data_IF_955510429991
#
_entry.id   IF_955510429991
#
_cell.length_a   1.000
_cell.length_b   1.000
_cell.length_c   1.000
_cell.angle_alpha   90.00
_cell.angle_beta   90.00
_cell.angle_gamma   90.00
#
_symmetry.space_group_name_H-M   'P 1'
#
loop_
_entity.id
_entity.type
_entity.pdbx_description
1 polymer ?
#
# COMPACT_ATOMS: atom_id res chain seq x y z
N UNK A 1 7.33 5.07 -17.77
CA UNK A 1 8.31 5.84 -18.75
C UNK A 1 9.02 5.23 -18.94
N UNK A 2 9.76 4.38 -18.31
CA UNK A 2 10.47 3.77 -18.77
C UNK A 2 10.91 2.38 -19.81
N UNK A 3 9.78 1.84 -19.77
CA UNK A 3 9.48 0.83 -21.17
C UNK A 3 8.85 1.61 -22.20
N UNK A 4 8.67 2.92 -22.34
CA UNK A 4 9.38 3.41 -23.58
C UNK A 4 9.86 4.15 -23.74
N UNK A 5 11.00 4.01 -23.18
CA UNK A 5 12.35 5.18 -23.57
C UNK A 5 12.46 6.16 -22.90
N UNK A 6 11.20 6.69 -22.19
CA UNK A 6 11.27 8.23 -21.95
C UNK A 6 12.06 8.63 -20.92
N UNK A 7 13.06 9.55 -20.91
CA UNK A 7 13.69 9.76 -19.97
C UNK A 7 14.81 9.31 -19.64
N UNK A 8 15.24 7.81 -20.20
CA UNK A 8 16.21 7.13 -20.07
C UNK A 8 17.70 7.52 -20.51
N UNK A 9 18.17 8.76 -20.87
CA UNK A 9 18.95 9.28 -21.44
C UNK A 9 19.14 10.79 -19.90
N UNK A 10 18.71 11.07 -19.23
CA UNK A 10 18.26 12.03 -18.63
C UNK A 10 18.98 11.38 -16.75
N UNK A 11 19.72 12.05 -16.15
CA UNK A 11 20.25 11.51 -14.90
C UNK A 11 19.07 11.81 -13.47
N UNK A 12 18.32 12.83 -14.47
CA UNK A 12 16.93 13.45 -13.50
C UNK A 12 15.77 12.29 -13.15
N UNK A 13 15.89 11.39 -14.41
CA UNK A 13 14.80 10.35 -14.33
C UNK A 13 15.15 9.28 -13.13
N UNK A 14 16.30 8.75 -13.74
CA UNK A 14 17.03 7.61 -12.71
C UNK A 14 17.45 8.36 -11.05
N UNK A 15 17.45 9.67 -10.81
CA UNK A 15 17.66 9.80 -9.63
C UNK A 15 16.09 9.89 -8.63
N UNK A 16 14.87 10.44 -9.68
CA UNK A 16 13.47 11.03 -9.01
C UNK A 16 13.23 9.49 -8.95
N UNK A 17 13.36 8.31 -9.67
CA UNK A 17 12.77 6.77 -9.75
C UNK A 17 13.76 6.55 -8.51
N UNK A 18 15.04 6.78 -8.18
CA UNK A 18 15.69 6.07 -7.35
C UNK A 18 14.85 6.32 -5.78
N UNK A 19 14.60 7.87 -5.73
CA UNK A 19 14.41 8.33 -4.75
C UNK A 19 12.87 7.76 -3.92
N UNK A 20 11.96 7.60 -4.89
CA UNK A 20 10.75 7.22 -4.79
C UNK A 20 11.01 5.61 -4.46
N UNK A 21 11.58 4.73 -4.97
CA UNK A 21 11.69 3.41 -4.14
C UNK A 21 12.63 3.26 -2.89
N UNK A 22 13.74 4.10 -2.59
CA UNK A 22 13.81 4.46 -1.72
C UNK A 22 13.15 4.73 -0.51
N UNK A 23 12.09 5.70 -0.87
CA UNK A 23 11.52 6.38 0.25
C UNK A 23 9.83 4.98 0.72
N UNK A 24 9.91 4.18 -0.45
CA UNK A 24 9.18 3.19 -0.57
C UNK A 24 9.54 1.80 0.53
N UNK A 25 11.10 1.84 0.83
CA UNK A 25 12.00 1.02 1.65
C UNK A 25 13.00 0.08 0.67
N UNK A 26 12.22 0.32 -0.70
CA UNK A 26 12.88 -0.83 -2.16
C UNK A 26 14.53 -0.42 -2.28
N UNK A 27 15.68 -0.76 -1.32
CA UNK A 27 16.67 0.25 -1.39
C UNK A 27 17.36 -0.89 -2.05
N UNK A 28 17.22 -2.09 -2.62
CA UNK A 28 17.81 -2.56 -3.55
C UNK A 28 17.33 -2.35 -5.04
N UNK A 29 16.07 -2.13 -5.42
CA UNK A 29 15.82 -1.75 -6.43
C UNK A 29 15.63 -0.23 -6.90
N UNK A 30 16.22 0.07 -5.71
CA UNK A 30 16.76 1.40 -6.02
C UNK A 30 17.81 1.84 -6.28
N UNK A 31 19.05 1.50 -6.08
CA UNK A 31 20.16 0.92 -6.23
C UNK A 31 20.17 -0.06 -7.70
N UNK A 32 19.50 -0.53 -7.92
CA UNK A 32 19.52 -1.30 -9.34
C UNK A 32 19.05 -0.24 -10.42
N UNK A 33 18.27 0.52 -9.98
CA UNK A 33 18.06 1.85 -10.92
C UNK A 33 18.73 2.88 -11.25
N UNK A 34 19.57 3.37 -9.95
CA UNK A 34 20.94 3.80 -10.46
C UNK A 34 21.82 3.34 -11.15
N UNK A 35 22.43 1.89 -10.63
CA UNK A 35 23.06 0.95 -11.87
C UNK A 35 22.61 1.72 -13.30
N UNK A 36 21.34 1.26 -13.30
CA UNK A 36 20.97 1.36 -15.00
C UNK A 36 21.10 2.72 -15.27
N UNK A 37 20.92 3.74 -14.97
CA UNK A 37 21.30 5.04 -15.11
C UNK A 37 22.97 5.28 -15.23
N UNK A 38 23.71 4.91 -15.05
CA UNK A 38 25.19 4.91 -15.15
C UNK A 38 25.59 3.93 -16.05
N UNK A 39 24.80 2.63 -16.39
CA UNK A 39 25.09 1.97 -17.71
C UNK A 39 24.60 2.32 -18.78
N UNK A 40 23.65 3.21 -18.49
CA UNK A 40 22.87 4.25 -19.71
C UNK A 40 24.23 5.34 -20.28
N UNK A 41 24.89 5.88 -19.38
CA UNK A 41 25.86 6.63 -19.42
C UNK A 41 24.38 8.43 -19.48
N UNK A 42 23.66 8.00 -18.38
CA UNK A 42 22.74 9.73 -18.70
C UNK A 42 22.87 11.01 -18.07
N UNK A 43 22.53 11.75 -18.85
CA UNK A 43 23.33 13.50 -18.71
C UNK A 43 22.64 13.72 -17.76
N UNK A 44 23.12 15.19 -16.73
CA UNK A 44 24.71 14.66 -16.70
C UNK A 44 25.19 13.64 -15.61
N UNK A 45 25.72 13.03 -16.48
CA UNK A 45 26.75 11.73 -15.74
C UNK A 45 27.70 12.14 -14.28
N UNK A 46 28.11 13.28 -14.11
CA UNK A 46 28.65 13.16 -12.81
C UNK A 46 27.79 13.35 -12.08
N UNK A 47 26.51 14.37 -12.15
CA UNK A 47 25.86 14.31 -10.94
C UNK A 47 24.82 12.95 -10.42
N UNK A 48 24.77 12.26 -11.57
CA UNK A 48 24.31 11.11 -11.17
C UNK A 48 25.23 9.86 -10.24
N UNK A 49 26.43 10.25 -10.26
CA UNK A 49 27.44 9.50 -9.86
C UNK A 49 27.51 10.07 -8.62
N UNK A 50 27.49 11.34 -8.17
CA UNK A 50 27.48 12.12 -6.90
C UNK A 50 26.03 11.66 -6.00
N UNK A 51 25.20 12.16 -6.47
CA UNK A 51 23.97 11.18 -6.06
C UNK A 51 23.82 10.03 -5.92
N UNK A 52 24.67 9.05 -6.53
CA UNK A 52 24.78 7.21 -5.83
C UNK A 52 25.63 7.48 -5.11
N UNK A 53 26.74 7.87 -5.19
CA UNK A 53 27.55 8.46 -3.44
C UNK A 53 26.56 8.59 -2.69
N UNK A 54 25.93 9.29 -2.67
CA UNK A 54 25.09 10.04 -1.37
C UNK A 54 23.98 9.17 -0.85
N UNK A 55 23.64 8.25 -1.76
CA UNK A 55 22.64 7.32 -1.69
C UNK A 55 23.25 6.06 -0.91
N UNK A 56 24.37 6.10 -1.21
CA UNK A 56 25.15 4.48 -0.25
C UNK A 56 25.22 5.00 0.97
N UNK A 57 26.17 6.25 0.99
CA UNK A 57 26.43 6.95 2.71
C UNK A 57 24.82 6.99 3.24
N UNK A 58 23.75 7.70 2.53
CA UNK A 58 22.14 7.20 3.27
C UNK A 58 21.82 6.03 4.03
N UNK A 59 22.29 4.46 3.46
CA UNK A 59 21.97 3.46 2.97
C UNK A 59 22.66 3.33 4.44
N UNK A 60 24.21 3.10 4.05
CA UNK A 60 25.24 2.65 5.48
C UNK A 60 24.60 3.24 6.76
N UNK A 61 24.18 4.86 6.65
CA UNK A 61 23.85 5.15 7.94
C UNK A 61 22.36 4.53 8.48
N UNK A 62 21.46 4.52 7.84
CA UNK A 62 20.43 4.22 7.86
C UNK A 62 20.53 2.37 8.65
N UNK A 63 21.38 1.39 7.79
CA UNK A 63 21.60 -0.24 7.97
C UNK A 63 22.06 0.30 9.76
N UNK A 64 23.29 1.23 9.83
CA UNK A 64 23.95 1.10 11.15
C UNK A 64 22.85 1.26 12.38
N UNK A 65 22.09 2.73 12.05
CA UNK A 65 20.88 2.81 13.39
C UNK A 65 19.91 1.81 13.12
N UNK A 66 19.62 1.31 12.32
CA UNK A 66 18.83 -0.39 12.72
C UNK A 66 19.45 -1.06 13.33
N UNK A 67 20.62 -1.22 13.23
CA UNK A 67 20.97 -2.56 13.99
C UNK A 67 21.25 -1.98 15.64
N UNK A 68 20.67 -1.07 15.87
CA UNK A 68 21.11 -0.53 17.28
C UNK A 68 19.69 -0.59 17.89
N UNK A 69 18.72 -0.52 17.02
CA UNK A 69 17.07 -0.18 17.93
C UNK A 69 16.08 -1.58 17.51
N UNK A 70 17.24 -2.88 18.11
CA UNK A 70 16.32 -3.80 18.27
C UNK A 70 16.61 -3.87 19.63
N UNK A 71 15.23 -3.09 20.50
CA UNK A 71 14.78 -3.07 21.56
C UNK A 71 13.65 -3.29 21.83
N UNK A 72 13.30 -4.81 22.17
CA UNK A 72 12.22 -5.48 22.81
C UNK A 72 11.16 -4.30 23.12
N UNK A 73 9.73 -4.07 22.23
CA UNK A 73 8.64 -3.56 22.14
C UNK A 73 7.96 -4.90 22.98
N UNK A 74 8.35 -4.60 24.51
CA UNK A 74 6.76 -5.49 24.94
C UNK A 74 5.32 -5.00 25.10
N UNK A 75 5.46 -4.06 24.15
CA UNK A 75 3.81 -3.71 23.92
C UNK A 75 3.02 -4.88 22.98
N UNK A 76 1.90 -5.12 23.41
CA UNK A 76 0.83 -6.12 22.58
C UNK A 76 0.85 -5.86 21.58
N UNK A 77 1.43 -6.70 20.19
CA UNK A 77 1.56 -6.44 18.74
C UNK A 77 0.13 -7.95 17.93
N UNK A 78 -0.10 -6.70 17.45
CA UNK A 78 -1.32 -7.90 16.53
C UNK A 78 -1.08 -8.95 15.76
N UNK A 79 -1.20 -10.16 15.98
CA UNK A 79 -1.37 -11.52 15.74
C UNK A 79 -2.01 -11.80 14.49
N UNK A 80 -1.64 -12.26 13.59
CA UNK A 80 -2.43 -12.28 11.66
C UNK A 80 -3.02 -13.42 12.15
N UNK A 81 -4.49 -13.85 11.86
CA UNK A 81 -5.07 -14.27 11.58
C UNK A 81 -6.07 -14.67 13.46
N UNK A 82 -5.71 -13.80 14.16
CA UNK A 82 -5.86 -14.29 15.46
C UNK A 82 -7.36 -14.12 15.53
N UNK A 83 -8.19 -14.76 16.43
CA UNK A 83 -9.86 -15.19 16.58
C UNK A 83 -9.77 -13.67 17.77
N UNK A 84 -10.80 -12.93 17.67
CA UNK A 84 -11.17 -11.57 18.42
C UNK A 84 -12.49 -12.67 19.22
N UNK A 85 -12.63 -11.51 20.71
CA UNK A 85 -13.63 -12.08 21.19
C UNK A 85 -14.90 -11.09 20.78
N UNK A 86 -15.78 -11.78 20.22
CA UNK A 86 -17.04 -10.58 19.74
C UNK A 86 -17.66 -9.60 20.79
N UNK A 87 -17.68 -8.50 20.11
CA UNK A 87 -18.44 -7.39 20.64
C UNK A 87 -19.85 -7.14 20.29
N UNK A 88 -20.62 -7.42 21.72
CA UNK A 88 -22.27 -7.84 21.59
C UNK A 88 -23.32 -8.55 20.85
N UNK A 89 -24.07 -9.24 21.30
CA UNK A 89 -24.43 -10.05 20.75
C UNK A 89 -24.96 -10.49 19.37
N UNK A 90 -24.47 -9.30 18.77
CA UNK A 90 -24.46 -9.30 17.08
C UNK A 90 -23.41 -9.67 16.11
N UNK A 91 -22.06 -10.25 16.76
CA UNK A 91 -20.59 -10.89 16.60
C UNK A 91 -20.25 -9.89 15.41
N UNK A 92 -20.26 -8.79 16.13
CA UNK A 92 -19.16 -7.66 15.36
C UNK A 92 -17.94 -7.82 15.82
N UNK A 93 -17.11 -7.72 14.82
CA UNK A 93 -15.87 -7.41 15.14
C UNK A 93 -15.01 -6.48 15.73
N UNK A 94 -14.58 -6.55 16.75
CA UNK A 94 -13.80 -5.47 17.66
C UNK A 94 -12.95 -4.36 16.89
N UNK A 95 -13.26 -3.01 17.25
CA UNK A 95 -12.05 -2.50 16.67
C UNK A 95 -10.64 -2.41 17.51
N UNK A 96 -10.78 -3.04 18.63
CA UNK A 96 -9.27 -3.04 19.39
C UNK A 96 -8.90 -4.75 19.08
N UNK A 97 -7.82 -4.78 18.05
CA UNK A 97 -7.33 -6.43 17.99
C UNK A 97 -6.01 -7.07 18.74
N UNK A 98 -5.38 -6.18 19.96
CA UNK A 98 -4.30 -6.65 20.65
C UNK A 98 -4.89 -6.88 22.12
N UNK A 99 -3.89 -7.64 22.51
CA UNK A 99 -4.11 -7.91 24.05
C UNK A 99 -5.72 -8.93 24.57
N UNK A 100 -5.94 -8.72 25.75
CA UNK A 100 -7.22 -9.34 25.88
C UNK A 100 -8.52 -9.64 24.85
N UNK A 101 -8.10 -8.90 23.97
CA UNK A 101 -9.51 -9.27 22.58
C UNK A 101 -8.92 -10.07 22.08
N UNK A 102 -7.83 -10.53 22.13
CA UNK A 102 -7.84 -11.74 21.19
C UNK A 102 -8.01 -13.02 22.07
N UNK A 103 -8.52 -14.00 21.65
CA UNK A 103 -9.18 -15.05 22.32
C UNK A 103 -7.65 -16.08 22.06
N UNK A 104 -7.56 -16.64 23.18
CA UNK A 104 -5.83 -17.63 23.53
C UNK A 104 -6.39 -18.80 22.73
N UNK A 105 -5.38 -18.91 21.60
CA UNK A 105 -5.50 -19.81 20.64
C UNK A 105 -5.99 -21.75 21.29
N UNK A 106 -5.08 -21.90 22.27
CA UNK A 106 -5.82 -22.90 22.94
C UNK A 106 -7.24 -22.94 23.15
N UNK A 107 -7.67 -21.94 23.51
CA UNK A 107 -9.64 -22.04 23.94
C UNK A 107 -10.24 -22.01 22.06
N UNK A 108 -9.46 -21.26 21.31
CA UNK A 108 -10.15 -21.35 19.88
C UNK A 108 -10.67 -22.60 19.25
N UNK A 109 -9.75 -23.79 19.65
CA UNK A 109 -9.74 -25.14 18.88
C UNK A 109 -11.19 -25.88 18.87
N UNK A 110 -12.36 -24.94 20.00
CA UNK A 110 -13.50 -25.94 20.32
C UNK A 110 -14.65 -25.35 19.46
N UNK A 111 -14.79 -24.11 18.84
CA UNK A 111 -15.66 -23.25 18.19
C UNK A 111 -15.32 -22.91 16.56
N UNK A 112 -14.20 -22.89 16.15
CA UNK A 112 -13.67 -22.35 14.71
C UNK A 112 -13.30 -23.42 13.81
N UNK A 113 -13.74 -24.59 14.14
CA UNK A 113 -13.00 -25.88 13.97
C UNK A 113 -13.52 -27.37 13.72
N UNK A 114 -14.92 -27.28 14.14
CA UNK A 114 -15.48 -28.37 13.41
C UNK A 114 -14.80 -28.74 11.80
N UNK A 115 -13.86 -29.17 11.86
CA UNK A 115 -13.61 -29.87 10.54
C UNK A 115 -14.34 -30.79 10.27
N UNK A 116 -15.48 -30.31 9.55
CA UNK A 116 -15.88 -31.38 8.08
C UNK A 116 -14.91 -31.60 7.35
N UNK A 117 -14.25 -33.45 7.19
CA UNK A 117 -13.21 -33.87 6.52
C UNK A 117 -13.09 -33.08 5.52
N UNK A 118 -12.04 -32.43 4.97
CA UNK A 118 -11.57 -32.00 3.53
C UNK A 118 -12.25 -33.05 2.90
N UNK A 119 -13.14 -33.43 1.73
CA UNK A 119 -13.63 -33.92 0.99
C UNK A 119 -12.58 -34.74 0.23
N UNK A 120 -11.91 -35.80 0.33
CA UNK A 120 -10.93 -36.29 0.22
C UNK A 120 -10.68 -36.70 -1.43
N UNK A 121 -10.49 -35.76 -2.28
CA UNK A 121 -10.79 -35.68 -3.62
C UNK A 121 -10.28 -34.23 -4.06
N UNK A 122 -8.87 -33.84 -3.75
CA UNK A 122 -8.44 -32.93 -4.92
C UNK A 122 -7.49 -33.02 -5.95
N UNK A 123 -7.58 -34.80 -5.92
CA UNK A 123 -6.51 -35.49 -7.04
C UNK A 123 -7.40 -35.47 -7.56
N UNK A 124 -7.40 -34.92 -9.52
CA UNK A 124 -8.19 -35.34 -10.66
C UNK A 124 -7.35 -36.77 -10.71
N UNK A 125 -7.65 -37.79 -10.89
CA UNK A 125 -7.51 -39.07 -10.77
C UNK A 125 -7.32 -39.28 -12.21
N UNK A 126 -6.23 -39.53 -12.64
CA UNK A 126 -5.96 -39.50 -13.98
C UNK A 126 -4.96 -38.37 -15.27
N UNK A 127 -4.63 -37.07 -14.15
CA UNK A 127 -3.76 -36.48 -15.11
C UNK A 127 -2.49 -36.37 -14.68
N UNK A 128 -1.61 -36.47 -15.20
CA UNK A 128 0.25 -36.22 -14.94
C UNK A 128 0.57 -34.92 -14.42
N UNK A 129 0.80 -34.78 -13.13
CA UNK A 129 1.10 -33.51 -12.44
C UNK A 129 2.17 -33.42 -13.13
N UNK A 130 1.81 -31.51 -13.56
CA UNK A 130 3.16 -31.02 -14.60
C UNK A 130 4.11 -30.38 -13.12
N UNK A 131 6.11 -30.45 -13.79
CA UNK A 131 6.78 -29.78 -12.72
C UNK A 131 6.41 -28.60 -12.32
N UNK A 132 6.21 -27.95 -11.82
CA UNK A 132 6.80 -26.51 -12.22
C UNK A 132 7.77 -26.12 -11.45
N UNK A 133 8.37 -25.28 -12.39
CA UNK A 133 9.86 -24.86 -12.43
C UNK A 133 10.66 -24.23 -11.25
N UNK A 134 11.61 -24.92 -10.72
CA UNK A 134 12.67 -24.23 -9.40
C UNK A 134 13.98 -23.91 -10.14
N UNK A 135 13.76 -22.49 -9.75
CA UNK A 135 14.68 -21.91 -9.59
C UNK A 135 15.91 -21.78 -8.80
N UNK A 136 16.21 -22.74 -8.17
CA UNK A 136 17.14 -23.31 -6.99
C UNK A 136 18.78 -23.79 -7.90
N UNK A 137 18.10 -23.77 -9.35
CA UNK A 137 19.69 -24.35 -9.90
C UNK A 137 19.69 -23.95 -11.17
N UNK A 138 19.61 -22.06 -10.92
CA UNK A 138 20.47 -21.45 -11.99
C UNK A 138 21.52 -20.90 -11.68
N UNK A 139 22.54 -21.41 -12.39
CA UNK A 139 23.92 -20.27 -12.54
C UNK A 139 23.51 -18.83 -12.80
N UNK A 140 24.07 -18.00 -12.20
CA UNK A 140 23.49 -17.11 -12.47
C UNK A 140 23.59 -15.93 -13.43
N UNK A 141 22.71 -16.02 -14.37
CA UNK A 141 22.81 -15.86 -15.47
C UNK A 141 21.82 -14.37 -15.40
N UNK A 142 22.33 -13.13 -15.87
CA UNK A 142 21.63 -11.63 -15.64
C UNK A 142 19.98 -12.29 -15.93
N UNK A 143 19.23 -10.93 -15.31
CA UNK A 143 17.61 -11.15 -15.34
C UNK A 143 17.38 -11.20 -16.81
N UNK A 144 16.85 -12.07 -17.03
CA UNK A 144 15.91 -12.64 -18.18
C UNK A 144 15.12 -11.15 -18.95
N UNK A 145 15.89 -10.08 -19.90
CA UNK A 145 14.98 -9.17 -20.61
C UNK A 145 14.17 -9.64 -20.87
N UNK A 146 12.84 -9.59 -19.83
CA UNK A 146 11.41 -9.66 -20.51
C UNK A 146 11.40 -8.21 -21.04
N UNK A 147 10.90 -8.32 -22.41
CA UNK A 147 10.78 -7.31 -23.26
C UNK A 147 9.11 -6.65 -22.85
N UNK A 148 9.08 -6.16 -21.99
CA UNK A 148 7.66 -5.56 -21.59
C UNK A 148 7.23 -5.29 -22.36
N UNK A 149 6.00 -6.00 -23.67
CA UNK A 149 5.73 -4.96 -24.73
C UNK A 149 4.34 -4.58 -24.22
N UNK A 150 4.03 -4.14 -22.69
CA UNK A 150 2.72 -3.98 -22.54
C UNK A 150 2.19 -2.64 -23.29
N UNK A 151 1.17 -2.13 -23.49
CA UNK A 151 0.96 -1.17 -23.99
C UNK A 151 1.11 0.19 -23.06
N UNK A 152 1.44 1.16 -23.32
CA UNK A 152 1.40 2.69 -22.25
C UNK A 152 0.16 3.14 -21.29
N UNK A 153 -0.04 2.30 -20.25
CA UNK A 153 -1.32 2.44 -19.60
C UNK A 153 -0.27 3.29 -18.63
N UNK A 154 -1.21 4.83 -18.85
CA UNK A 154 -1.16 6.13 -17.60
C UNK A 154 -1.50 5.23 -16.45
N UNK A 155 -1.07 4.65 -15.61
CA UNK A 155 -1.55 4.19 -14.32
C UNK A 155 -2.66 5.58 -13.97
N UNK A 156 -4.29 5.00 -14.19
CA UNK A 156 -4.69 6.02 -13.66
C UNK A 156 -4.67 6.65 -12.03
N UNK A 157 -4.28 7.81 -11.79
CA UNK A 157 -4.17 8.68 -10.70
C UNK A 157 -4.99 7.88 -9.23
N UNK A 158 -5.99 7.56 -9.90
CA UNK A 158 -7.14 6.92 -9.27
C UNK A 158 -7.30 5.68 -9.03
N UNK A 159 -7.29 4.50 -8.14
CA UNK A 159 -7.91 3.57 -7.92
C UNK A 159 -9.76 3.56 -7.81
N UNK A 160 -10.45 4.10 -8.71
CA UNK A 160 -11.67 4.24 -8.67
C UNK A 160 -12.65 3.46 -7.63
N UNK A 161 -11.82 2.43 -7.30
CA UNK A 161 -12.65 1.83 -6.58
C UNK A 161 -12.12 1.79 -5.11
N UNK A 162 -11.45 2.28 -4.63
CA UNK A 162 -11.03 2.46 -3.30
C UNK A 162 -11.48 3.95 -2.91
N UNK A 163 -11.76 4.55 -4.00
CA UNK A 163 -12.44 6.18 -3.71
C UNK A 163 -13.92 6.01 -4.37
N UNK A 164 -15.05 6.65 -3.27
CA UNK A 164 -16.03 6.88 -2.98
C UNK A 164 -16.38 8.35 -3.52
N UNK A 165 -16.35 9.52 -4.58
CA UNK A 165 -16.11 10.60 -4.82
C UNK A 165 -17.46 11.22 -3.65
N UNK A 166 -17.73 12.18 -2.63
CA UNK A 166 -18.59 12.79 -1.96
C UNK A 166 -19.58 12.80 -3.11
N UNK A 167 -20.98 12.33 -2.97
CA UNK A 167 -22.43 13.19 -3.84
C UNK A 167 -22.89 13.78 -2.86
N UNK A 168 -23.00 15.33 -4.21
CA UNK A 168 -24.03 16.25 -3.54
C UNK A 168 -25.16 15.48 -2.49
N UNK A 169 -24.91 16.37 -1.41
CA UNK A 169 -26.44 15.87 -0.42
C UNK A 169 -28.01 16.20 -1.77
N UNK A 170 -28.60 16.20 -1.49
CA UNK A 170 -29.45 16.18 -2.39
C UNK A 170 -30.25 17.86 -2.55
N UNK A 171 -30.29 18.41 -3.05
CA UNK A 171 -30.88 20.25 -3.60
C UNK A 171 -31.84 20.29 -2.64
N UNK A 172 -32.36 19.92 -1.66
CA UNK A 172 -33.55 20.64 -0.33
C UNK A 172 -33.73 22.01 -0.59
N UNK A 173 -33.41 22.50 -1.86
CA UNK A 173 -33.97 24.25 -1.29
C UNK A 173 -35.38 24.06 -0.07
N UNK A 174 -35.38 23.86 1.31
CA UNK A 174 -35.80 24.46 2.15
C UNK A 174 -36.87 25.79 1.65
N UNK A 175 -37.94 25.84 1.02
CA UNK A 175 -38.76 27.34 1.06
C UNK A 175 -38.25 28.16 2.18
N UNK A 176 -37.91 28.93 2.40
CA UNK A 176 -38.03 30.52 3.40
C UNK A 176 -39.18 30.47 3.75
N UNK A 177 -39.77 30.52 4.70
CA UNK A 177 -41.57 30.69 4.72
C UNK A 177 -41.01 32.39 5.25
N UNK A 178 -41.43 33.54 4.52
CA UNK A 178 -41.55 34.63 4.53
C UNK A 178 -41.39 35.08 6.00
N UNK A 179 -40.75 35.71 7.05
CA UNK A 179 -41.39 36.13 8.21
C UNK A 179 -42.01 37.09 7.98
N UNK A 180 -42.74 36.85 9.12
CA UNK A 180 -44.18 37.75 9.71
C UNK A 180 -43.93 39.41 9.50
N UNK A 181 -44.45 39.89 8.90
CA UNK A 181 -44.03 41.12 8.37
C UNK A 181 -44.47 41.69 9.93
N UNK A 182 -43.57 42.17 10.75
CA UNK A 182 -43.02 43.31 11.75
C UNK A 182 -43.68 44.61 11.68
N UNK A 183 -44.95 44.25 11.54
CA UNK A 183 -45.53 45.70 11.43
C UNK A 183 -45.23 47.07 12.88
N UNK A 184 -44.48 47.37 12.41
CA UNK A 184 -44.10 48.92 13.21
C UNK A 184 -45.57 50.12 12.84
N UNK A 185 -45.83 50.09 13.70
CA UNK A 185 -47.13 51.26 14.25
C UNK A 185 -46.31 51.69 15.10
N UNK A 186 -45.69 52.81 14.92
CA UNK A 186 -45.47 54.48 15.65
C UNK A 186 -46.52 55.51 14.92
N UNK A 187 -47.49 56.00 16.17
CA UNK A 187 -47.60 57.23 16.66
C UNK A 187 -48.55 57.79 15.15
N UNK A 188 -49.64 58.34 15.63
CA UNK A 188 -50.17 59.96 15.40
C UNK A 188 -51.26 59.97 16.26
N UNK A 189 -51.04 61.13 17.24
CA UNK A 189 -52.33 61.58 18.41
C UNK A 189 -53.13 62.21 17.63
N UNK A 190 -54.57 62.20 18.96
CA UNK A 190 -54.62 63.57 19.27
C UNK A 190 -56.21 63.87 19.66
N UNK A 191 -56.84 64.20 21.20
CA UNK A 191 -57.94 63.93 21.72
C UNK A 191 -58.80 63.28 22.63
#
# INVERSE_FOLDING_TARGET
MFSHKIGCKSAVFFTAWSWELESQGSISKADQVLNEGIRRKAEPFEKLKSYRSEFEMRVAAKVMENSEQVQNSEEPSRSAFAVLKPVKKKNVAPVVRVGDRVMDPNKVNMTIGRQQPLPKSNLPSGKVPFKIYSGENIQPSLPVQSENLAPFVLHSENSKENEKKPSKWNKVKLKQMPAASRAVQECYSWI
#
